data_IF_898182215484
#
_entry.id   IF_898182215484
#
_cell.length_a   1.000
_cell.length_b   1.000
_cell.length_c   1.000
_cell.angle_alpha   90.00
_cell.angle_beta   90.00
_cell.angle_gamma   90.00
#
_symmetry.space_group_name_H-M   'P 1'
#
loop_
_entity.id
_entity.type
_entity.pdbx_description
1 polymer ?
#
# COMPACT_ATOMS: atom_id res chain seq x y z
N UNK A 1 16.67 32.63 -0.18
CA UNK A 1 16.35 33.32 -1.45
C UNK A 1 15.63 32.53 -2.43
N UNK A 2 14.53 31.79 -2.86
CA UNK A 2 14.16 31.27 -4.11
C UNK A 2 14.82 31.38 -5.22
N UNK A 3 15.42 30.97 -5.90
CA UNK A 3 16.00 31.49 -7.26
C UNK A 3 14.79 31.04 -8.43
N UNK A 4 15.16 31.78 -9.44
CA UNK A 4 14.95 31.63 -10.69
C UNK A 4 15.04 29.94 -11.29
N UNK A 5 15.96 29.33 -11.13
CA UNK A 5 16.38 28.24 -11.25
C UNK A 5 15.34 26.84 -10.87
N UNK A 6 15.34 27.21 -9.18
CA UNK A 6 14.32 26.23 -8.61
C UNK A 6 12.90 26.46 -8.75
N UNK A 7 12.68 27.21 -9.25
CA UNK A 7 10.96 27.60 -9.67
C UNK A 7 10.99 26.68 -11.16
N UNK A 8 12.05 26.96 -12.16
CA UNK A 8 11.97 26.30 -13.14
C UNK A 8 11.89 24.92 -13.05
N UNK A 9 12.65 24.56 -12.17
CA UNK A 9 13.50 22.90 -11.46
C UNK A 9 11.87 22.33 -10.99
N UNK A 10 10.84 22.83 -10.57
CA UNK A 10 9.75 22.80 -9.59
C UNK A 10 8.73 22.30 -11.09
N UNK A 11 8.73 23.26 -11.62
CA UNK A 11 7.09 23.43 -12.44
C UNK A 11 7.72 22.18 -13.69
N UNK A 12 8.84 21.87 -13.87
CA UNK A 12 9.51 20.40 -14.82
C UNK A 12 9.26 19.22 -14.14
N UNK A 13 9.73 18.90 -13.00
CA UNK A 13 8.81 18.41 -12.24
C UNK A 13 7.76 17.95 -12.38
N UNK A 14 7.24 19.01 -12.23
CA UNK A 14 5.57 18.62 -12.34
C UNK A 14 5.02 18.09 -13.59
N UNK A 15 5.34 19.22 -14.49
CA UNK A 15 4.84 19.16 -16.20
C UNK A 15 4.83 18.00 -17.11
N UNK A 16 6.24 17.73 -16.80
CA UNK A 16 7.30 16.89 -17.73
C UNK A 16 7.82 15.61 -16.89
N UNK A 17 7.89 15.92 -15.43
CA UNK A 17 9.20 14.57 -14.72
C UNK A 17 7.52 13.28 -13.79
N UNK A 18 6.69 13.84 -13.95
CA UNK A 18 5.44 12.96 -13.60
C UNK A 18 5.02 13.22 -12.13
N UNK A 19 5.90 14.49 -11.81
CA UNK A 19 5.46 14.91 -9.40
C UNK A 19 4.10 15.02 -9.81
N UNK A 20 3.70 14.15 -8.47
CA UNK A 20 2.35 14.30 -8.13
C UNK A 20 2.09 14.08 -6.49
N UNK A 21 0.77 14.50 -6.12
CA UNK A 21 0.59 14.06 -4.81
C UNK A 21 -0.58 12.98 -5.18
N UNK A 22 -0.06 12.03 -4.62
CA UNK A 22 -0.92 10.46 -4.89
C UNK A 22 -1.58 10.48 -4.21
N UNK A 23 -2.01 11.02 -3.08
CA UNK A 23 -2.77 11.39 -2.02
C UNK A 23 -2.91 12.21 -1.03
N UNK A 24 -3.98 12.47 -0.52
CA UNK A 24 -4.69 13.18 0.46
C UNK A 24 -5.38 12.55 1.36
N UNK A 25 -4.92 11.81 2.61
CA UNK A 25 -5.68 10.48 3.18
C UNK A 25 -6.33 11.20 4.55
N UNK A 26 -7.47 11.25 4.44
CA UNK A 26 -8.19 11.85 6.34
C UNK A 26 -8.23 10.46 6.97
N UNK A 27 -7.08 10.44 8.33
CA UNK A 27 -7.93 9.10 8.95
C UNK A 27 -8.37 9.31 10.28
N UNK A 28 -9.48 8.91 10.68
CA UNK A 28 -10.60 9.13 11.43
C UNK A 28 -10.75 8.32 12.50
N UNK A 29 -10.84 8.41 13.25
CA UNK A 29 -11.57 7.67 14.55
C UNK A 29 -12.79 7.14 14.83
N UNK A 30 -13.00 6.17 15.04
CA UNK A 30 -14.41 5.49 15.02
C UNK A 30 -14.45 5.26 16.44
N UNK A 31 -13.99 4.82 17.64
CA UNK A 31 -13.76 4.75 18.65
C UNK A 31 -15.29 5.09 19.89
N UNK A 32 -15.55 6.17 19.06
CA UNK A 32 -17.26 6.59 20.09
C UNK A 32 -18.41 5.94 18.94
N UNK A 33 -17.81 5.54 17.70
CA UNK A 33 -18.85 4.88 17.05
C UNK A 33 -19.59 3.29 17.61
N UNK A 34 -18.78 2.42 18.85
CA UNK A 34 -18.46 1.47 19.05
C UNK A 34 -20.48 1.30 19.92
N UNK A 35 -21.30 0.88 19.39
CA UNK A 35 -22.43 0.56 19.82
C UNK A 35 -22.92 -1.11 19.51
N UNK A 36 -23.61 -1.68 21.04
CA UNK A 36 -23.86 -3.57 20.35
C UNK A 36 -25.14 -3.19 19.32
N UNK A 37 -26.20 -2.37 19.05
CA UNK A 37 -26.60 -2.12 18.02
C UNK A 37 -25.98 -2.17 16.83
N UNK A 38 -26.44 -3.02 15.74
CA UNK A 38 -25.30 -2.56 14.67
C UNK A 38 -26.34 -1.73 13.78
N UNK A 39 -27.47 -1.33 13.59
CA UNK A 39 -27.86 0.07 12.65
C UNK A 39 -27.15 1.10 13.28
N UNK A 40 -27.15 1.35 14.87
CA UNK A 40 -26.90 2.58 15.66
C UNK A 40 -25.96 3.19 15.37
N UNK A 41 -25.20 1.48 15.45
CA UNK A 41 -23.15 1.45 14.85
C UNK A 41 -22.74 2.10 13.48
N UNK A 42 -23.42 1.48 12.93
CA UNK A 42 -23.09 2.00 11.37
C UNK A 42 -23.71 3.50 10.89
N UNK A 43 -25.00 3.61 11.83
CA UNK A 43 -25.18 5.18 11.62
C UNK A 43 -24.21 6.32 11.78
N UNK A 44 -23.79 5.93 13.11
CA UNK A 44 -22.59 6.75 13.95
C UNK A 44 -21.78 6.61 12.86
N UNK A 45 -21.07 5.75 12.27
CA UNK A 45 -20.00 5.22 11.30
C UNK A 45 -19.89 6.37 10.21
N UNK A 46 -21.37 6.28 9.34
CA UNK A 46 -21.60 7.24 8.13
C UNK A 46 -21.73 8.84 8.68
N UNK A 47 -22.24 8.95 9.80
CA UNK A 47 -22.58 10.11 10.12
C UNK A 47 -21.19 10.93 10.49
N UNK A 48 -20.41 10.40 11.14
CA UNK A 48 -19.02 10.93 11.99
C UNK A 48 -18.66 11.09 10.48
N UNK A 49 -17.97 9.92 9.44
CA UNK A 49 -17.09 10.23 8.06
C UNK A 49 -17.58 11.14 7.56
N UNK A 50 -19.08 11.60 7.14
CA UNK A 50 -19.28 12.45 6.12
C UNK A 50 -19.32 13.68 6.82
N UNK A 51 -19.27 14.02 8.05
CA UNK A 51 -18.73 15.07 8.91
C UNK A 51 -17.53 15.62 9.12
N UNK A 52 -17.10 15.02 8.97
CA UNK A 52 -15.20 14.94 9.08
C UNK A 52 -14.64 15.47 7.93
N UNK A 53 -14.97 14.65 6.95
CA UNK A 53 -14.40 14.88 5.76
C UNK A 53 -15.46 15.84 4.59
N UNK A 54 -16.34 16.18 4.99
CA UNK A 54 -17.31 16.93 3.77
C UNK A 54 -16.45 17.81 3.09
N UNK A 55 -15.68 18.48 3.63
CA UNK A 55 -14.42 19.41 2.55
C UNK A 55 -13.41 18.72 2.52
N UNK A 56 -13.00 17.45 2.67
CA UNK A 56 -11.71 16.80 2.25
C UNK A 56 -11.92 16.78 0.89
N UNK A 57 -12.34 16.79 -0.21
CA UNK A 57 -12.29 16.74 -1.62
C UNK A 57 -12.00 18.16 -2.19
N UNK A 58 -13.34 19.36 -1.90
CA UNK A 58 -13.17 20.31 -2.35
C UNK A 58 -11.40 21.23 -1.38
N UNK A 59 -11.24 20.91 -0.62
CA UNK A 59 -9.98 21.59 0.11
C UNK A 59 -9.08 20.97 -1.12
N UNK A 60 -8.48 19.71 -1.57
CA UNK A 60 -7.72 19.12 -2.11
C UNK A 60 -7.96 19.69 -3.58
N UNK A 61 -8.99 19.81 -4.08
CA UNK A 61 -9.21 20.37 -5.69
C UNK A 61 -8.57 21.68 -5.45
N UNK A 62 -8.84 22.69 -4.49
CA UNK A 62 -8.17 24.13 -4.14
C UNK A 62 -6.93 24.30 -4.18
N UNK A 63 -6.57 22.98 -3.33
CA UNK A 63 -4.87 23.30 -3.29
C UNK A 63 -3.94 23.03 -4.45
N UNK A 64 -4.36 21.83 -5.19
CA UNK A 64 -4.37 21.80 -6.77
C UNK A 64 -4.50 22.61 -7.66
N UNK A 65 -5.34 23.25 -7.71
CA UNK A 65 -5.67 24.54 -8.58
C UNK A 65 -4.75 25.93 -7.97
N UNK A 66 -4.51 25.76 -6.84
CA UNK A 66 -3.65 27.07 -6.41
C UNK A 66 -2.12 26.42 -6.72
N UNK A 67 -1.73 25.80 -6.63
CA UNK A 67 -0.30 25.36 -6.39
C UNK A 67 0.39 24.88 -7.94
N UNK A 68 -0.84 24.43 -8.78
CA UNK A 68 -0.27 23.67 -10.17
C UNK A 68 -0.06 22.14 -9.73
N UNK A 69 -0.06 21.97 -8.37
CA UNK A 69 0.53 20.22 -8.15
C UNK A 69 -0.58 19.57 -8.57
N UNK A 70 -0.51 18.35 -8.97
CA UNK A 70 -1.86 17.52 -9.65
C UNK A 70 -2.08 16.59 -7.79
N UNK A 71 -3.18 16.16 -7.48
CA UNK A 71 -3.64 15.73 -6.06
C UNK A 71 -4.54 14.59 -6.69
N UNK A 72 -4.00 13.50 -6.99
CA UNK A 72 -4.42 12.32 -8.05
C UNK A 72 -5.71 11.63 -6.67
N UNK A 73 -5.39 11.43 -5.76
CA UNK A 73 -6.53 10.87 -4.81
C UNK A 73 -6.81 11.41 -3.51
N UNK A 74 -7.86 11.64 -3.17
CA UNK A 74 -8.68 11.94 -1.78
C UNK A 74 -9.32 10.90 -1.55
N UNK A 75 -8.56 10.30 -0.27
CA UNK A 75 -9.06 8.96 0.80
C UNK A 75 -9.28 9.11 1.85
N UNK A 76 -9.86 8.46 2.74
CA UNK A 76 -10.39 8.13 3.99
C UNK A 76 -9.78 6.45 4.66
N UNK A 77 -8.93 6.90 5.77
CA UNK A 77 -8.60 5.81 6.70
C UNK A 77 -9.51 5.99 8.25
N UNK A 78 -10.04 4.57 8.31
CA UNK A 78 -10.54 4.73 9.57
C UNK A 78 -10.03 3.49 11.07
N UNK A 79 -10.71 3.66 12.26
CA UNK A 79 -9.91 3.06 12.69
C UNK A 79 -10.74 1.32 12.41
N UNK A 80 -9.59 0.41 12.71
CA UNK A 80 -9.96 -0.62 12.62
C UNK A 80 -11.28 -1.28 12.68
N UNK A 81 -12.03 -1.99 12.14
CA UNK A 81 -14.03 -2.26 11.83
C UNK A 81 -14.30 -3.49 12.93
N UNK A 82 -12.96 -4.31 13.02
CA UNK A 82 -12.95 -5.21 13.82
C UNK A 82 -13.05 -5.31 15.27
N UNK A 83 -12.78 -3.86 15.90
CA UNK A 83 -12.60 -3.32 17.31
C UNK A 83 -13.74 -2.41 17.11
N UNK A 84 -14.52 -2.22 16.18
CA UNK A 84 -15.89 -1.65 16.11
C UNK A 84 -16.82 -2.39 16.36
N UNK A 85 -16.61 -3.31 15.45
CA UNK A 85 -18.02 -4.78 15.50
C UNK A 85 -17.98 -5.27 16.50
N UNK A 86 -17.23 -5.88 17.02
CA UNK A 86 -16.62 -6.71 17.99
C UNK A 86 -17.70 -6.35 19.24
N UNK A 87 -18.21 -5.50 19.65
CA UNK A 87 -19.21 -5.19 20.41
C UNK A 87 -20.53 -5.52 19.49
N UNK A 88 -21.22 -6.28 18.29
CA UNK A 88 -22.45 -5.95 17.64
C UNK A 88 -22.55 -7.66 17.62
N UNK A 89 -21.85 -8.50 17.55
CA UNK A 89 -21.96 -9.68 17.61
C UNK A 89 -22.88 -10.52 16.38
N UNK A 90 -22.46 -10.08 14.87
CA UNK A 90 -22.88 -10.41 13.84
C UNK A 90 -22.28 -9.68 12.94
N UNK A 91 -22.71 -10.27 11.45
CA UNK A 91 -21.93 -9.90 10.61
C UNK A 91 -21.35 -8.65 10.47
N UNK A 92 -20.46 -8.64 10.17
CA UNK A 92 -19.53 -6.80 9.97
C UNK A 92 -19.96 -6.41 8.51
N UNK A 93 -20.76 -7.10 7.50
CA UNK A 93 -20.63 -6.41 6.05
C UNK A 93 -21.27 -5.32 6.25
N UNK A 94 -22.92 -4.66 7.45
CA UNK A 94 -23.58 -3.75 7.23
C UNK A 94 -22.50 -2.45 7.55
N UNK A 95 -20.94 -2.58 8.15
CA UNK A 95 -20.07 -1.62 8.11
C UNK A 95 -19.89 -1.06 6.58
N UNK A 96 -19.27 -2.26 6.50
CA UNK A 96 -18.62 -1.95 4.86
C UNK A 96 -19.51 -1.00 4.03
N UNK A 97 -20.85 -1.53 4.18
CA UNK A 97 -21.56 -0.55 3.01
C UNK A 97 -22.22 0.56 3.78
N UNK A 98 -22.07 1.19 4.97
CA UNK A 98 -21.75 2.44 5.76
C UNK A 98 -20.83 3.34 5.31
N UNK A 99 -19.47 2.75 5.19
CA UNK A 99 -18.23 3.23 5.01
C UNK A 99 -18.14 3.66 3.23
N UNK A 100 -18.37 2.60 2.83
CA UNK A 100 -19.03 2.76 1.02
C UNK A 100 -20.11 4.03 0.68
N UNK A 101 -21.22 4.26 1.60
CA UNK A 101 -21.78 5.01 1.38
C UNK A 101 -21.36 6.49 1.70
N UNK A 102 -20.97 6.57 3.26
CA UNK A 102 -20.10 7.88 3.19
C UNK A 102 -18.85 7.82 2.56
N UNK A 103 -18.23 7.50 1.98
CA UNK A 103 -17.32 7.36 0.72
C UNK A 103 -17.53 8.42 -0.66
N UNK A 104 -18.66 7.58 -0.87
CA UNK A 104 -20.01 8.32 -1.52
C UNK A 104 -20.19 9.43 -1.48
N UNK A 105 -20.54 9.96 -0.36
CA UNK A 105 -21.61 11.18 -0.22
C UNK A 105 -20.55 12.11 0.03
N UNK A 106 -19.33 12.01 0.26
CA UNK A 106 -18.36 13.21 0.46
C UNK A 106 -17.40 12.71 -0.67
N UNK A 107 -17.38 11.90 -1.42
CA UNK A 107 -16.72 12.08 -3.13
C UNK A 107 -15.61 11.70 -2.95
N UNK A 108 -14.91 10.60 -1.94
CA UNK A 108 -13.57 10.08 -2.03
C UNK A 108 -12.88 8.90 -3.02
N UNK A 109 -12.03 8.95 -3.36
CA UNK A 109 -11.79 7.64 -4.52
C UNK A 109 -11.99 6.37 -3.48
N UNK A 110 -11.66 6.47 -2.21
CA UNK A 110 -11.20 5.24 -1.61
C UNK A 110 -11.20 5.13 0.09
N UNK A 111 -11.85 4.16 0.59
CA UNK A 111 -11.33 4.06 2.02
C UNK A 111 -10.90 3.01 2.63
N UNK A 112 -9.92 3.09 3.47
CA UNK A 112 -9.71 1.63 3.76
C UNK A 112 -10.35 1.75 5.85
N UNK A 113 -9.93 0.70 6.34
CA UNK A 113 -10.24 0.71 7.55
C UNK A 113 -11.36 -0.74 8.06
N UNK A 114 -11.65 -1.11 6.97
CA UNK A 114 -12.04 -2.72 7.08
C UNK A 114 -11.06 -3.84 7.20
N UNK A 115 -10.47 -4.05 8.81
CA UNK A 115 -9.32 -4.37 9.51
C UNK A 115 -9.82 -5.21 9.74
N UNK A 116 -8.28 -6.02 10.07
CA UNK A 116 -8.35 -7.04 11.66
C UNK A 116 -6.67 -7.23 11.77
N UNK A 117 -6.11 -7.13 13.06
CA UNK A 117 -5.26 -7.05 14.27
C UNK A 117 -4.55 -8.26 14.39
N UNK A 118 -4.45 -9.67 14.27
CA UNK A 118 -4.47 -10.53 14.56
C UNK A 118 -3.27 -11.35 14.33
N UNK A 119 -2.01 -10.84 14.66
CA UNK A 119 -1.00 -10.85 14.86
C UNK A 119 -0.44 -11.54 16.54
N UNK A 120 -1.31 -11.92 17.41
CA UNK A 120 -1.47 -11.60 18.50
C UNK A 120 -2.43 -13.20 19.04
N UNK A 121 -3.08 -13.54 17.78
CA UNK A 121 -4.43 -14.49 17.74
C UNK A 121 -5.48 -13.63 17.37
N UNK A 122 -6.75 -14.79 17.18
CA UNK A 122 -7.91 -14.11 17.25
C UNK A 122 -8.80 -13.43 18.09
N UNK A 123 -9.43 -12.78 18.48
CA UNK A 123 -10.73 -12.89 18.80
C UNK A 123 -12.13 -12.92 18.26
N UNK A 124 -13.17 -13.11 18.95
CA UNK A 124 -14.48 -13.70 17.81
C UNK A 124 -14.75 -12.89 16.70
N UNK A 125 -14.53 -11.58 16.65
CA UNK A 125 -14.92 -10.20 16.14
C UNK A 125 -13.96 -10.08 15.04
N UNK A 126 -12.27 -10.67 15.09
CA UNK A 126 -11.52 -10.43 14.26
C UNK A 126 -12.16 -11.82 13.07
N UNK A 127 -12.39 -12.69 13.56
CA UNK A 127 -12.48 -14.13 13.02
C UNK A 127 -14.22 -13.82 11.96
N UNK A 128 -15.20 -13.10 12.82
CA UNK A 128 -16.01 -12.80 11.88
C UNK A 128 -15.78 -11.11 10.85
N UNK A 129 -14.95 -10.71 11.20
CA UNK A 129 -14.67 -9.72 10.19
C UNK A 129 -13.86 -10.39 8.84
N UNK A 130 -13.08 -10.95 9.01
CA UNK A 130 -12.36 -12.00 7.79
C UNK A 130 -12.67 -12.63 7.11
N UNK A 131 -13.83 -13.51 8.07
CA UNK A 131 -14.78 -13.96 6.95
C UNK A 131 -16.00 -13.91 5.97
N UNK A 132 -16.05 -12.18 6.56
CA UNK A 132 -16.72 -11.43 5.87
C UNK A 132 -16.06 -10.70 4.84
N UNK A 133 -15.16 -10.46 4.55
CA UNK A 133 -13.97 -9.77 3.21
C UNK A 133 -14.45 -10.51 2.12
N UNK A 134 -14.97 -11.06 2.22
CA UNK A 134 -15.18 -11.77 0.17
C UNK A 134 -16.51 -11.11 -0.04
N UNK A 135 -17.56 -11.12 0.85
CA UNK A 135 -18.87 -10.31 0.47
C UNK A 135 -18.49 -8.78 0.48
N UNK A 136 -18.04 -8.12 1.67
CA UNK A 136 -17.69 -6.89 1.79
C UNK A 136 -16.97 -6.53 0.24
N UNK A 137 -15.69 -6.84 0.15
CA UNK A 137 -15.44 -6.22 -1.10
C UNK A 137 -16.62 -6.48 -1.97
N UNK A 138 -16.97 -7.57 -2.56
CA UNK A 138 -18.20 -7.54 -3.45
C UNK A 138 -19.35 -7.20 -3.54
N UNK A 139 -19.24 -6.76 -2.45
CA UNK A 139 -20.96 -5.52 -2.82
C UNK A 139 -20.58 -4.34 -2.34
N UNK A 140 -19.41 -3.59 -2.06
CA UNK A 140 -18.90 -2.47 -1.93
C UNK A 140 -17.83 -1.85 -3.30
N UNK A 141 -17.81 -1.13 -3.98
CA UNK A 141 -17.32 0.25 -4.68
C UNK A 141 -15.51 0.56 -4.27
N UNK A 142 -15.76 1.42 -3.26
CA UNK A 142 -14.63 2.22 -2.66
C UNK A 142 -14.46 1.50 -1.61
N UNK A 143 -14.64 0.64 -0.50
CA UNK A 143 -13.74 0.14 1.01
C UNK A 143 -12.84 -0.66 0.15
N UNK A 144 -11.99 -0.58 0.91
CA UNK A 144 -10.43 -1.19 0.74
C UNK A 144 -10.32 -2.55 2.43
N UNK A 145 -9.60 -3.40 2.33
CA UNK A 145 -9.47 -4.07 3.30
C UNK A 145 -8.20 -4.57 3.50
N UNK A 146 -7.81 -4.83 4.98
CA UNK A 146 -6.28 -5.32 5.09
C UNK A 146 -6.76 -6.34 6.98
N UNK A 147 -5.43 -6.95 6.75
CA UNK A 147 -5.41 -7.82 7.94
C UNK A 147 -3.95 -8.23 8.23
N UNK A 148 -3.63 -7.43 9.64
CA UNK A 148 -2.19 -8.01 9.76
C UNK A 148 -1.94 -9.15 10.34
N UNK A 149 -0.95 -9.86 10.20
CA UNK A 149 -1.17 -11.34 10.36
C UNK A 149 0.08 -12.06 11.36
N UNK A 150 1.06 -10.37 11.51
CA UNK A 150 2.28 -11.05 11.93
C UNK A 150 3.24 -9.69 12.80
N UNK A 151 4.36 -10.03 13.17
CA UNK A 151 4.89 -8.56 13.80
C UNK A 151 6.33 -9.35 14.40
N UNK A 152 7.13 -8.32 14.41
CA UNK A 152 8.58 -8.68 14.40
C UNK A 152 8.57 -9.29 16.03
N UNK A 153 8.06 -8.40 16.93
CA UNK A 153 7.39 -8.89 18.56
C UNK A 153 6.73 -9.80 18.65
N UNK A 154 5.67 -10.45 17.71
CA UNK A 154 4.56 -11.28 18.02
C UNK A 154 5.22 -12.55 17.69
N UNK A 155 6.03 -12.57 16.46
CA UNK A 155 5.98 -13.96 15.54
C UNK A 155 4.88 -13.50 14.02
N UNK A 156 4.41 -14.49 13.74
CA UNK A 156 3.53 -14.83 12.49
C UNK A 156 2.32 -15.97 13.50
N UNK A 157 1.25 -15.40 12.94
CA UNK A 157 0.05 -16.48 12.85
C UNK A 157 -0.86 -17.34 12.08
N UNK A 158 0.38 -18.74 12.22
CA UNK A 158 0.12 -19.40 10.91
C UNK A 158 -1.34 -19.76 10.64
N UNK A 159 -2.10 -19.57 11.45
CA UNK A 159 -3.39 -19.78 11.26
C UNK A 159 -4.15 -18.57 10.80
N UNK A 160 -4.27 -17.66 11.11
CA UNK A 160 -4.49 -16.37 10.28
C UNK A 160 -3.67 -16.46 8.27
N UNK A 161 -2.53 -17.20 8.17
CA UNK A 161 -1.63 -17.04 6.85
C UNK A 161 -2.80 -18.13 6.32
N UNK A 162 -3.14 -19.44 6.68
CA UNK A 162 -4.15 -20.57 6.23
C UNK A 162 -5.29 -19.95 5.98
N UNK A 163 -5.70 -18.95 6.95
CA UNK A 163 -7.34 -18.57 6.76
C UNK A 163 -7.21 -16.96 5.31
N UNK A 164 -6.16 -15.95 5.43
CA UNK A 164 -6.17 -15.48 4.53
C UNK A 164 -5.67 -15.76 3.09
N UNK A 165 -5.13 -17.02 2.88
CA UNK A 165 -5.25 -17.82 1.43
C UNK A 165 -6.67 -18.12 0.91
N UNK A 166 -7.24 -18.82 2.13
CA UNK A 166 -8.59 -18.79 1.31
C UNK A 166 -9.46 -17.41 1.08
N UNK A 167 -9.31 -16.38 2.32
CA UNK A 167 -10.05 -15.34 2.07
C UNK A 167 -9.52 -14.59 0.62
N UNK A 168 -8.69 -14.61 0.42
CA UNK A 168 -8.02 -13.73 -1.19
C UNK A 168 -8.44 -14.04 -2.39
N UNK A 169 -8.88 -16.41 -2.48
CA UNK A 169 -9.47 -16.84 -3.30
C UNK A 169 -10.35 -16.44 -3.29
N UNK A 170 -11.49 -16.76 -2.11
CA UNK A 170 -12.86 -16.17 -2.45
C UNK A 170 -13.41 -15.01 -2.85
N UNK A 171 -12.39 -13.78 -2.85
CA UNK A 171 -12.18 -11.98 -2.53
C UNK A 171 -12.21 -12.18 -4.43
N UNK A 172 -11.31 -13.14 -4.97
CA UNK A 172 -11.08 -12.87 -6.54
C UNK A 172 -12.10 -13.87 -6.86
N UNK A 173 -12.63 -15.00 -6.79
CA UNK A 173 -14.06 -15.90 -7.38
C UNK A 173 -14.89 -15.12 -7.20
N UNK A 174 -15.38 -14.50 -6.23
CA UNK A 174 -16.86 -13.58 -6.22
C UNK A 174 -16.61 -12.34 -6.71
N UNK A 175 -15.16 -11.92 -7.69
CA UNK A 175 -15.31 -10.49 -8.48
C UNK A 175 -14.84 -10.74 -9.88
N UNK A 176 -15.00 -11.65 -10.37
CA UNK A 176 -14.70 -12.35 -11.44
C UNK A 176 -15.26 -11.49 -12.53
N UNK A 177 -16.06 -11.15 -12.85
CA UNK A 177 -17.00 -10.12 -13.86
C UNK A 177 -15.96 -8.63 -13.73
N UNK A 178 -15.59 -8.31 -12.74
CA UNK A 178 -14.38 -7.03 -12.27
C UNK A 178 -13.23 -7.63 -12.27
N UNK A 179 -12.58 -8.68 -13.55
CA UNK A 179 -11.49 -9.02 -13.52
C UNK A 179 -10.66 -9.45 -12.00
N UNK A 180 -11.26 -10.25 -11.18
CA UNK A 180 -10.82 -10.05 -9.51
C UNK A 180 -10.44 -9.40 -9.00
N UNK A 181 -11.12 -8.07 -9.23
CA UNK A 181 -10.88 -6.96 -8.51
C UNK A 181 -11.07 -7.28 -7.23
N UNK A 182 -11.89 -7.93 -6.44
CA UNK A 182 -11.91 -7.94 -4.85
C UNK A 182 -10.69 -8.70 -3.80
N UNK A 183 -9.55 -8.73 -4.96
CA UNK A 183 -8.70 -9.33 -4.04
C UNK A 183 -7.34 -8.23 -4.45
N UNK A 184 -7.72 -7.57 -5.37
CA UNK A 184 -6.70 -6.07 -5.63
C UNK A 184 -7.04 -5.22 -4.21
N UNK A 185 -8.29 -5.12 -3.63
CA UNK A 185 -8.90 -4.62 -2.91
C UNK A 185 -8.53 -4.75 -0.64
N UNK A 186 -7.31 -6.04 -1.24
CA UNK A 186 -7.23 -6.73 -0.13
C UNK A 186 -5.84 -6.85 0.30
N UNK A 187 -5.24 -6.52 1.03
CA UNK A 187 -3.99 -6.60 1.69
C UNK A 187 -3.78 -7.06 3.13
N UNK A 188 -2.56 -8.33 2.91
CA UNK A 188 -1.85 -9.18 4.14
C UNK A 188 -0.80 -8.52 4.53
N UNK A 189 -0.44 -7.88 5.93
CA UNK A 189 0.36 -7.40 6.20
C UNK A 189 0.88 -7.93 7.37
N UNK A 190 2.86 -8.06 7.57
CA UNK A 190 3.40 -8.22 8.87
C UNK A 190 4.06 -7.05 8.94
N UNK A 191 4.06 -6.52 10.42
CA UNK A 191 4.12 -5.12 11.20
C UNK A 191 3.01 -4.04 10.00
N UNK A 192 2.46 -4.02 10.05
CA UNK A 192 1.61 -2.92 9.48
C UNK A 192 1.98 -1.35 10.31
N UNK A 193 1.54 -0.44 9.65
CA UNK A 193 1.88 0.75 10.10
C UNK A 193 0.38 1.52 10.21
N UNK A 194 0.05 2.37 11.58
CA UNK A 194 -1.08 2.38 11.58
C UNK A 194 -1.24 4.27 10.45
N UNK A 195 -0.42 5.20 10.26
CA UNK A 195 -0.54 6.42 9.83
C UNK A 195 -0.06 6.39 8.05
N UNK A 196 -0.41 4.81 7.45
CA UNK A 196 -0.55 5.20 6.18
C UNK A 196 -1.40 5.49 5.47
N UNK A 197 -1.37 6.89 4.45
CA UNK A 197 -1.87 7.25 3.61
C UNK A 197 -2.64 6.45 2.27
N UNK A 198 -1.40 5.47 1.79
CA UNK A 198 -1.64 4.69 0.43
C UNK A 198 -2.59 3.24 0.86
N UNK A 199 -3.54 3.28 -0.14
CA UNK A 199 -4.53 2.44 -0.17
C UNK A 199 -3.82 1.05 -0.95
N UNK A 200 -4.16 -0.08 -0.51
CA UNK A 200 -5.08 -0.54 -0.22
C UNK A 200 -5.51 -0.82 1.27
N UNK A 201 -4.36 -1.35 2.06
CA UNK A 201 -4.05 -1.55 3.21
C UNK A 201 -3.99 -0.84 4.77
N UNK A 202 -4.57 0.83 4.02
CA UNK A 202 -4.48 2.18 5.08
C UNK A 202 -5.73 1.87 6.08
N UNK A 203 -5.45 1.80 7.28
CA UNK A 203 -6.62 2.13 8.37
C UNK A 203 -5.73 3.61 9.69
N UNK A 204 -6.80 3.63 10.23
CA UNK A 204 -6.16 4.61 11.40
C UNK A 204 -6.14 4.15 12.66
N UNK A 205 -4.90 3.68 13.07
CA UNK A 205 -4.03 3.82 13.95
C UNK A 205 -4.99 3.80 15.59
N UNK A 206 -5.09 3.02 16.43
CA UNK A 206 -5.67 3.50 17.76
C UNK A 206 -5.22 4.71 19.04
N UNK A 207 -3.82 4.53 18.31
CA UNK A 207 -2.99 5.71 19.11
C UNK A 207 -3.12 7.47 18.45
N UNK A 208 -3.69 7.44 17.38
CA UNK A 208 -3.60 8.47 16.41
C UNK A 208 -4.72 9.28 16.79
N UNK A 209 -4.37 10.14 16.63
CA UNK A 209 -5.28 11.82 16.92
C UNK A 209 -6.92 11.31 16.55
N UNK A 210 -8.40 11.87 17.16
CA UNK A 210 -9.59 11.42 16.47
C UNK A 210 -9.73 11.91 14.89
N UNK A 211 -8.89 12.43 14.66
CA UNK A 211 -8.44 12.91 13.13
C UNK A 211 -7.33 13.66 12.80
N UNK A 212 -6.90 13.12 11.36
CA UNK A 212 -5.54 13.59 10.59
C UNK A 212 -5.47 13.91 9.47
N UNK A 213 -4.44 14.38 8.82
CA UNK A 213 -4.15 14.65 7.48
C UNK A 213 -2.58 13.95 7.65
N UNK A 214 -3.04 12.75 6.71
CA UNK A 214 -1.82 11.92 5.99
C UNK A 214 -1.50 12.55 4.41
N UNK A 215 -0.44 12.54 4.13
CA UNK A 215 0.06 12.57 2.43
C UNK A 215 0.92 12.21 1.71
N UNK A 216 0.63 11.31 0.75
CA UNK A 216 1.42 10.43 0.12
C UNK A 216 1.85 11.24 -1.05
N UNK A 217 3.31 11.57 -0.94
CA UNK A 217 4.06 11.62 -2.53
C UNK A 217 4.55 10.67 -3.17
N UNK A 218 4.92 10.84 -4.61
CA UNK A 218 5.33 10.00 -5.68
C UNK A 218 6.03 11.01 -6.66
N UNK A 219 6.90 10.08 -7.20
CA UNK A 219 7.40 10.86 -8.41
C UNK A 219 8.97 9.96 -8.75
N UNK A 220 8.38 8.50 -9.49
CA UNK A 220 9.77 7.83 -9.88
C UNK A 220 10.55 8.36 -11.09
N UNK A 221 9.26 9.02 -11.70
CA UNK A 221 9.87 9.73 -13.03
C UNK A 221 11.24 10.80 -12.91
N UNK A 222 10.69 12.04 -11.77
CA UNK A 222 11.81 13.24 -11.48
C UNK A 222 12.92 12.24 -10.85
N UNK A 223 12.87 11.26 -10.15
CA UNK A 223 14.05 10.63 -10.13
C UNK A 223 14.72 9.93 -10.99
N UNK A 224 14.08 9.29 -11.94
CA UNK A 224 14.77 8.75 -13.20
C UNK A 224 15.27 9.78 -14.21
N UNK A 225 14.92 11.31 -14.63
CA UNK A 225 14.51 12.58 -15.23
C UNK A 225 16.36 13.22 -14.83
N UNK A 226 16.09 12.71 -13.18
CA UNK A 226 17.21 13.80 -12.26
C UNK A 226 18.93 12.63 -12.95
N UNK A 227 18.26 11.17 -12.98
CA UNK A 227 19.80 10.41 -12.75
C UNK A 227 19.82 9.95 -14.16
N UNK A 228 19.38 10.18 -15.56
CA UNK A 228 20.17 10.85 -16.31
C UNK A 228 20.85 12.00 -17.02
N UNK A 229 20.73 12.80 -15.99
CA UNK A 229 21.57 14.00 -16.08
C UNK A 229 23.57 13.93 -15.88
N UNK A 230 23.57 12.07 -15.19
CA UNK A 230 24.50 11.42 -14.33
C UNK A 230 24.87 10.51 -14.98
N UNK A 231 24.81 10.03 -16.43
CA UNK A 231 25.27 8.83 -17.23
C UNK A 231 26.17 8.01 -16.59
N UNK A 232 27.80 8.79 -16.28
CA UNK A 232 29.32 8.12 -16.05
C UNK A 232 29.12 8.34 -14.75
N UNK A 233 28.55 8.38 -13.65
CA UNK A 233 28.26 8.99 -12.34
C UNK A 233 28.76 7.28 -11.57
N UNK A 234 29.47 7.76 -10.40
CA UNK A 234 29.61 6.43 -9.65
C UNK A 234 28.69 6.43 -8.86
N UNK A 235 28.17 5.02 -8.11
CA UNK A 235 27.06 4.83 -6.91
C UNK A 235 26.89 5.98 -6.17
N UNK A 236 27.73 6.27 -5.46
CA UNK A 236 28.11 7.25 -4.13
C UNK A 236 27.28 8.62 -4.93
N UNK A 237 27.83 9.24 -5.95
CA UNK A 237 26.59 9.93 -7.01
C UNK A 237 25.75 10.01 -7.33
N UNK A 238 25.25 8.91 -7.35
CA UNK A 238 23.99 8.24 -7.71
C UNK A 238 23.16 8.85 -6.67
N UNK A 239 23.81 7.83 -5.74
CA UNK A 239 23.07 8.17 -4.20
C UNK A 239 22.95 9.70 -4.16
N UNK A 240 23.62 10.50 -3.81
CA UNK A 240 23.55 11.50 -3.60
C UNK A 240 22.03 12.19 -4.67
N UNK A 241 22.25 12.25 -5.79
CA UNK A 241 21.55 12.89 -6.23
C UNK A 241 19.97 12.16 -6.14
N UNK A 242 19.75 11.09 -5.27
CA UNK A 242 18.70 10.63 -5.36
C UNK A 242 18.04 10.80 -4.08
N UNK A 243 18.76 11.30 -2.86
CA UNK A 243 18.50 11.64 -1.62
C UNK A 243 18.61 13.90 -1.97
N UNK A 244 18.93 14.38 -2.70
CA UNK A 244 18.53 15.48 -2.98
C UNK A 244 16.99 15.24 -4.04
N UNK A 245 16.86 14.71 -4.58
CA UNK A 245 15.42 14.72 -5.43
C UNK A 245 14.62 14.28 -4.62
N UNK A 246 14.81 13.07 -3.80
CA UNK A 246 13.56 13.30 -2.51
C UNK A 246 13.24 14.13 -1.72
N UNK A 247 14.41 14.80 -1.02
CA UNK A 247 14.29 16.23 -0.57
C UNK A 247 13.47 17.11 -1.40
N UNK A 248 13.49 17.34 -1.99
CA UNK A 248 13.13 18.54 -3.06
C UNK A 248 11.67 18.01 -2.95
N UNK A 249 11.21 16.24 -3.29
CA UNK A 249 9.80 15.70 -3.45
C UNK A 249 9.14 15.94 -2.12
N UNK A 250 9.95 15.71 -0.98
CA UNK A 250 8.89 15.75 0.48
C UNK A 250 8.72 17.00 0.66
N UNK A 251 9.79 17.95 0.31
CA UNK A 251 9.25 19.27 0.64
C UNK A 251 7.96 19.81 0.25
N UNK A 252 7.51 19.04 -1.13
CA UNK A 252 6.31 19.84 -2.00
C UNK A 252 5.15 19.13 -1.11
N UNK A 253 5.00 17.92 -0.71
CA UNK A 253 4.45 17.05 0.19
C UNK A 253 4.03 17.65 1.78
N UNK A 254 4.96 18.14 1.94
CA UNK A 254 5.12 18.96 3.45
C UNK A 254 3.90 20.07 3.51
N UNK A 255 4.41 20.70 2.31
CA UNK A 255 3.68 22.55 2.07
C UNK A 255 2.28 21.77 1.89
N UNK A 256 1.68 20.91 1.04
CA UNK A 256 0.56 20.41 0.96
C UNK A 256 -0.51 19.96 1.99
N UNK A 257 0.46 19.13 2.54
CA UNK A 257 -0.29 18.70 4.26
C UNK A 257 -0.58 19.70 5.19
N UNK A 258 0.71 20.63 5.01
CA UNK A 258 0.33 21.64 6.22
C UNK A 258 -1.10 22.43 5.45
N UNK A 259 -0.97 22.73 4.30
CA UNK A 259 -2.06 23.86 3.57
C UNK A 259 -3.48 22.75 4.12
N UNK A 260 -3.48 21.84 3.76
CA UNK A 260 -4.63 20.96 3.82
C UNK A 260 -5.29 21.06 5.61
N UNK A 261 -4.20 20.35 6.15
CA UNK A 261 -4.84 20.76 7.47
C UNK A 261 -4.58 22.45 8.01
N UNK A 262 -4.21 23.05 7.67
CA UNK A 262 -4.53 24.27 8.54
C UNK A 262 -6.24 24.55 7.86
N UNK A 263 -6.73 24.24 6.42
CA UNK A 263 -7.55 24.50 5.76
C UNK A 263 -8.90 23.56 6.45
N UNK A 264 -8.79 22.56 6.37
CA UNK A 264 -9.43 21.61 7.06
C UNK A 264 -9.89 21.86 8.70
N UNK A 265 -9.15 22.56 9.24
CA UNK A 265 -8.79 22.57 11.13
C UNK A 265 -8.45 20.98 11.72
N UNK A 266 -8.00 20.19 10.46
CA UNK A 266 -7.51 18.93 11.22
C UNK A 266 -5.98 18.70 11.48
N UNK A 267 -5.26 18.10 12.45
CA UNK A 267 -3.71 18.05 12.81
C UNK A 267 -2.96 17.47 11.28
N UNK A 268 -2.11 17.67 11.04
CA UNK A 268 -0.92 17.41 10.57
C UNK A 268 -0.81 16.43 10.55
N UNK A 269 -0.41 14.80 10.21
CA UNK A 269 0.14 13.68 10.63
C UNK A 269 1.67 13.42 9.79
N UNK A 270 1.97 12.75 8.83
CA UNK A 270 2.77 12.41 8.21
C UNK A 270 3.18 13.05 6.73
N UNK A 271 4.59 12.94 6.20
CA UNK A 271 4.49 12.93 4.66
C UNK A 271 4.76 11.42 4.67
N UNK A 272 4.53 10.68 3.46
CA UNK A 272 4.76 9.36 2.99
C UNK A 272 5.31 9.78 1.38
N UNK A 273 7.00 9.59 1.59
CA UNK A 273 7.62 9.58 0.57
C UNK A 273 7.69 8.36 0.09
N UNK A 274 6.45 7.99 -0.81
CA UNK A 274 6.74 6.06 -1.62
C UNK A 274 7.38 6.26 -2.90
N UNK A 275 8.26 5.93 -3.68
CA UNK A 275 8.04 5.94 -4.93
C UNK A 275 7.00 5.01 -5.30
N UNK A 276 6.03 5.29 -5.55
CA UNK A 276 4.68 4.35 -6.33
C UNK A 276 4.10 4.90 -7.48
N UNK A 277 4.98 3.93 -8.27
CA UNK A 277 5.23 4.09 -9.99
C UNK A 277 3.48 4.12 -10.50
N UNK A 278 3.30 4.58 -12.02
CA UNK A 278 1.84 4.23 -12.50
C UNK A 278 2.42 3.92 -13.46
N UNK A 279 1.19 2.86 -14.26
CA UNK A 279 1.60 2.53 -15.66
C UNK A 279 1.98 3.41 -16.82
N UNK A 280 1.77 4.65 -16.66
CA UNK A 280 2.37 6.16 -17.46
C UNK A 280 3.89 5.93 -17.63
N UNK A 281 3.74 5.94 -19.20
CA UNK A 281 5.18 6.30 -19.14
C UNK A 281 6.28 7.08 -18.47
N UNK A 282 7.74 6.94 -18.33
CA UNK A 282 8.20 7.62 -17.89
C UNK A 282 8.07 7.21 -16.11
N UNK A 283 6.92 6.45 -14.91
CA UNK A 283 6.78 6.79 -13.89
C UNK A 283 7.23 5.23 -13.75
N UNK A 284 8.14 4.32 -13.32
CA UNK A 284 8.65 3.63 -12.91
C UNK A 284 9.67 3.90 -12.12
N UNK A 285 9.53 2.10 -11.34
CA UNK A 285 10.57 2.33 -10.32
C UNK A 285 11.38 1.39 -11.13
N UNK A 286 11.10 0.20 -11.32
CA UNK A 286 12.01 -0.35 -12.45
C UNK A 286 12.88 -0.04 -13.09
N UNK A 287 12.17 1.30 -14.36
CA UNK A 287 13.14 2.21 -14.90
C UNK A 287 14.15 2.67 -14.47
N UNK A 288 13.86 3.47 -13.19
CA UNK A 288 15.04 3.75 -12.39
C UNK A 288 16.10 2.86 -12.11
N UNK A 289 16.08 1.79 -11.76
CA UNK A 289 16.96 0.51 -11.67
C UNK A 289 17.36 0.26 -12.84
N UNK A 290 17.15 0.64 -13.84
CA UNK A 290 17.44 0.47 -15.26
C UNK A 290 18.44 1.69 -15.53
N UNK A 291 18.03 2.88 -15.44
CA UNK A 291 18.94 3.94 -15.22
C UNK A 291 20.17 3.43 -14.38
N UNK A 292 20.14 3.17 -13.64
CA UNK A 292 21.49 3.25 -12.78
C UNK A 292 22.30 1.72 -13.20
N UNK A 293 21.84 1.15 -14.09
CA UNK A 293 22.98 0.29 -14.89
C UNK A 293 22.56 -1.01 -15.21
N UNK A 294 21.20 -1.09 -14.49
CA UNK A 294 20.97 -2.99 -14.84
C UNK A 294 20.19 -2.60 -16.25
N UNK A 295 20.29 -3.88 -17.08
CA UNK A 295 19.97 -4.42 -18.28
C UNK A 295 18.29 -4.22 -18.25
N UNK A 296 17.99 -4.63 -17.84
CA UNK A 296 16.50 -5.21 -16.92
C UNK A 296 16.57 -5.36 -15.41
N UNK A 297 14.97 -4.71 -15.03
CA UNK A 297 14.74 -5.30 -13.65
C UNK A 297 14.78 -6.77 -13.40
N UNK A 298 15.18 -7.52 -12.70
CA UNK A 298 15.47 -8.83 -11.96
C UNK A 298 16.32 -9.61 -12.15
N UNK A 299 16.99 -8.57 -13.22
CA UNK A 299 18.78 -9.19 -13.28
C UNK A 299 19.35 -9.48 -11.63
N UNK A 300 20.50 -10.11 -11.82
CA UNK A 300 21.27 -10.14 -10.63
C UNK A 300 22.03 -8.82 -10.13
N UNK A 301 21.58 -8.26 -9.19
CA UNK A 301 22.02 -6.79 -8.62
C UNK A 301 20.76 -5.89 -8.51
N UNK A 302 19.76 -6.47 -9.07
CA UNK A 302 18.74 -5.68 -8.79
C UNK A 302 18.43 -5.39 -6.97
N UNK A 303 18.28 -6.32 -6.29
CA UNK A 303 18.30 -6.43 -5.09
C UNK A 303 19.14 -5.42 -4.23
N UNK A 304 20.82 -5.61 -4.58
CA UNK A 304 21.10 -4.48 -4.15
C UNK A 304 21.11 -2.65 -4.62
N UNK A 305 20.84 -2.45 -6.12
CA UNK A 305 20.43 -1.42 -6.39
C UNK A 305 18.98 -0.83 -5.82
N UNK A 306 18.11 -1.65 -5.58
CA UNK A 306 16.59 -1.51 -5.06
C UNK A 306 17.35 -1.20 -3.46
N UNK A 307 18.13 -1.76 -2.59
CA UNK A 307 18.65 -1.12 -1.48
C UNK A 307 19.13 -0.25 -1.07
N UNK A 308 19.77 0.21 -2.27
CA UNK A 308 20.66 1.93 -2.12
C UNK A 308 19.36 2.89 -2.32
N UNK A 309 18.69 2.55 -3.39
CA UNK A 309 17.32 3.40 -3.87
C UNK A 309 16.66 3.68 -2.77
N UNK A 310 16.31 2.77 -1.91
CA UNK A 310 15.12 2.83 -0.69
C UNK A 310 16.15 3.43 0.07
N UNK A 311 16.92 3.20 0.58
CA UNK A 311 17.75 4.26 1.72
C UNK A 311 17.94 5.28 1.24
N UNK A 312 18.48 5.90 -0.06
CA UNK A 312 18.49 7.33 0.01
C UNK A 312 17.24 8.13 -0.62
N UNK A 313 15.96 7.47 -0.96
CA UNK A 313 14.76 8.02 -0.73
C UNK A 313 14.44 8.53 0.80
N UNK A 314 14.64 7.36 1.96
CA UNK A 314 14.25 7.49 2.76
C UNK A 314 15.18 8.95 3.69
N UNK A 315 16.63 9.24 3.27
CA UNK A 315 17.76 9.69 4.27
C UNK A 315 16.94 11.13 3.51
N UNK A 316 16.75 11.07 2.24
CA UNK A 316 15.92 12.68 1.49
C UNK A 316 15.43 13.23 2.32
N UNK A 317 14.09 12.48 2.09
CA UNK A 317 12.59 12.22 3.05
C UNK A 317 13.17 12.68 4.69
N UNK A 318 13.96 12.36 5.56
CA UNK A 318 13.90 12.82 6.90
C UNK A 318 14.64 13.90 6.90
N UNK A 319 15.54 14.45 6.30
CA UNK A 319 16.08 15.81 6.05
C UNK A 319 15.36 17.01 5.78
N UNK A 320 14.07 16.68 4.99
CA UNK A 320 13.48 17.28 4.73
C UNK A 320 11.75 17.87 5.11
N UNK A 321 11.69 17.04 6.47
CA UNK A 321 10.52 17.16 7.20
C UNK A 321 10.87 15.65 7.69
N UNK A 322 10.35 16.61 9.46
CA UNK A 322 10.04 16.13 10.64
C UNK A 322 9.37 14.86 10.96
N UNK A 323 8.43 15.00 9.81
CA UNK A 323 6.98 14.45 10.29
C UNK A 323 7.14 13.35 8.95
N UNK A 324 7.92 12.47 8.62
CA UNK A 324 8.41 11.31 7.81
C UNK A 324 7.58 9.89 8.36
N UNK A 325 6.47 9.09 7.69
CA UNK A 325 5.70 8.44 7.97
C UNK A 325 5.50 7.25 7.05
N UNK A 326 4.09 6.34 7.47
CA UNK A 326 3.77 5.40 6.38
C UNK A 326 4.87 4.71 6.28
N UNK A 327 4.65 4.26 4.75
CA UNK A 327 5.26 3.09 4.40
C UNK A 327 6.78 4.07 3.49
N UNK A 328 7.39 5.08 3.84
CA UNK A 328 8.16 5.82 3.03
C UNK A 328 9.25 4.61 2.23
N UNK A 329 9.67 4.90 1.12
CA UNK A 329 10.59 4.27 0.00
C UNK A 329 10.54 3.94 -1.18
N UNK A 330 10.98 2.95 -1.83
CA UNK A 330 10.74 2.41 -2.77
C UNK A 330 9.81 1.12 -3.03
N UNK A 331 8.31 1.51 -4.10
CA UNK A 331 7.61 0.49 -4.28
C UNK A 331 7.61 -0.10 -5.57
N UNK A 332 7.36 -1.48 -5.33
CA UNK A 332 7.67 -2.84 -6.23
C UNK A 332 6.32 -2.63 -7.00
N UNK A 333 5.15 -2.49 -7.36
CA UNK A 333 3.76 -3.27 -7.47
C UNK A 333 4.26 -3.38 -8.86
N UNK A 334 3.66 -4.66 -9.28
CA UNK A 334 4.26 -5.40 -10.95
C UNK A 334 3.08 -4.66 -11.74
N UNK A 335 1.72 -4.68 -11.43
CA UNK A 335 0.58 -4.46 -12.56
C UNK A 335 0.55 -2.75 -12.56
N UNK A 336 1.22 -2.31 -11.63
CA UNK A 336 1.55 -0.42 -11.46
C UNK A 336 2.83 0.09 -12.12
N UNK A 337 3.90 -0.50 -12.52
CA UNK A 337 5.00 -0.54 -12.98
C UNK A 337 5.33 -0.76 -14.24
N UNK A 338 5.21 -0.30 -15.54
CA UNK A 338 5.31 -0.30 -16.91
C UNK A 338 6.84 -1.70 -17.09
N UNK A 339 7.95 -1.10 -16.53
CA UNK A 339 8.88 -1.69 -16.39
C UNK A 339 9.14 -3.00 -15.46
N UNK A 340 7.92 -3.03 -14.36
CA UNK A 340 8.13 -4.44 -13.81
C UNK A 340 7.25 -5.26 -14.23
N UNK A 341 6.24 -5.22 -15.27
CA UNK A 341 5.27 -5.96 -16.02
C UNK A 341 6.19 -6.59 -17.27
N UNK A 342 6.62 -5.31 -17.99
CA UNK A 342 7.85 -6.08 -18.78
C UNK A 342 8.60 -6.86 -18.53
N UNK A 343 9.36 -6.80 -17.33
CA UNK A 343 10.43 -7.78 -16.94
C UNK A 343 9.50 -9.19 -16.41
N UNK A 344 8.64 -9.07 -16.03
CA UNK A 344 7.60 -10.43 -15.64
C UNK A 344 7.19 -10.92 -16.68
N UNK A 345 7.19 -10.50 -17.82
CA UNK A 345 6.43 -10.62 -19.21
C UNK A 345 7.99 -11.15 -20.02
N UNK A 346 8.71 -10.79 -19.92
CA UNK A 346 10.03 -11.52 -20.24
C UNK A 346 10.73 -12.58 -19.69
N UNK A 347 10.25 -13.08 -18.12
CA UNK A 347 10.48 -14.69 -17.29
C UNK A 347 11.63 -13.89 -16.62
N UNK A 348 12.21 -12.37 -16.27
CA UNK A 348 13.41 -11.61 -15.65
C UNK A 348 13.18 -11.50 -14.25
N UNK A 349 12.02 -11.36 -14.14
CA UNK A 349 11.22 -10.84 -12.32
C UNK A 349 10.46 -12.28 -12.73
N UNK A 350 11.02 -12.77 -11.57
CA UNK A 350 9.92 -13.87 -10.74
C UNK A 350 9.45 -14.03 -9.62
N UNK A 351 8.68 -14.32 -9.03
CA UNK A 351 8.26 -14.38 -7.52
C UNK A 351 9.38 -14.61 -6.50
N UNK A 352 10.45 -15.63 -6.90
CA UNK A 352 11.44 -15.78 -6.03
C UNK A 352 12.37 -14.34 -5.96
N UNK A 353 12.46 -13.72 -6.70
CA UNK A 353 13.76 -12.38 -7.33
C UNK A 353 12.45 -11.20 -6.66
N UNK A 354 11.18 -11.35 -6.53
CA UNK A 354 10.66 -10.59 -6.10
C UNK A 354 10.46 -10.58 -4.85
N UNK A 355 10.23 -11.56 -3.94
CA UNK A 355 10.58 -12.02 -2.49
C UNK A 355 11.85 -11.12 -1.79
N UNK A 356 13.30 -11.58 -2.82
CA UNK A 356 13.90 -11.14 -2.26
C UNK A 356 14.41 -9.64 -2.13
N UNK A 357 13.92 -9.26 -3.95
CA UNK A 357 13.36 -7.83 -3.06
C UNK A 357 12.86 -6.58 -2.18
N UNK A 358 11.63 -7.78 -1.56
CA UNK A 358 11.06 -7.44 -0.54
C UNK A 358 12.03 -7.23 0.70
N UNK A 359 12.69 -8.02 1.00
CA UNK A 359 13.74 -7.79 2.10
C UNK A 359 14.04 -6.20 1.96
N UNK A 360 14.43 -5.67 1.20
CA UNK A 360 15.33 -4.31 0.91
C UNK A 360 14.48 -3.15 0.14
N UNK A 361 12.45 -3.43 -0.27
CA UNK A 361 12.06 -2.34 -0.40
C UNK A 361 11.24 -1.75 0.69
N UNK A 362 10.32 -0.93 0.18
CA UNK A 362 9.43 -0.13 0.98
C UNK A 362 7.98 -1.05 1.85
N UNK A 363 7.70 -1.84 1.06
CA UNK A 363 6.14 -2.40 1.17
C UNK A 363 6.38 -4.30 1.37
N UNK A 364 6.73 -4.18 -0.25
CA UNK A 364 6.41 -6.16 0.01
C UNK A 364 5.66 -6.90 -1.21
N UNK A 365 5.35 -7.61 -1.53
CA UNK A 365 4.58 -8.41 -2.81
C UNK A 365 3.38 -7.39 -2.97
N UNK A 366 3.54 -7.03 -4.38
CA UNK A 366 1.86 -5.91 -4.79
C UNK A 366 1.57 -6.35 -5.90
N UNK A 367 0.41 -6.17 -6.26
CA UNK A 367 -0.41 -6.41 -7.29
C UNK A 367 0.31 -7.66 -7.92
N UNK A 368 0.78 -8.45 -7.53
CA UNK A 368 1.10 -9.68 -8.09
C UNK A 368 -0.28 -10.65 -8.42
N UNK A 369 -0.10 -10.78 -9.58
CA UNK A 369 -1.36 -11.98 -10.46
C UNK A 369 -0.71 -13.75 -10.16
N UNK A 370 -1.50 -14.23 -10.21
CA UNK A 370 -1.06 -15.61 -9.97
C UNK A 370 -2.07 -16.25 -10.87
N UNK A 371 -1.79 -17.66 -11.17
CA UNK A 371 -2.92 -18.73 -11.77
C UNK A 371 -4.29 -18.48 -10.68
N UNK A 372 -4.98 -18.77 -11.91
CA UNK A 372 -6.29 -18.83 -11.18
C UNK A 372 -6.91 -19.53 -10.59
N UNK A 373 -6.19 -21.11 -10.77
CA UNK A 373 -5.99 -22.25 -10.00
C UNK A 373 -5.38 -22.45 -8.94
N UNK A 374 -4.29 -21.66 -8.54
CA UNK A 374 -3.72 -21.40 -7.40
C UNK A 374 -4.51 -22.00 -6.32
N UNK A 375 -4.15 -22.99 -5.57
CA UNK A 375 -4.59 -23.66 -4.58
C UNK A 375 -4.95 -22.53 -3.28
N UNK A 376 -5.49 -22.12 -2.33
CA UNK A 376 -5.62 -21.50 -0.82
C UNK A 376 -4.32 -21.30 0.07
N UNK A 377 -3.78 -22.74 0.04
CA UNK A 377 -2.72 -22.99 0.90
C UNK A 377 -0.95 -22.28 0.16
N UNK A 378 -0.80 -22.59 -1.23
CA UNK A 378 0.20 -21.50 -1.98
C UNK A 378 0.42 -20.24 -1.79
N UNK A 379 -1.35 -19.72 -1.37
CA UNK A 379 -1.19 -18.14 -1.74
C UNK A 379 -1.01 -17.40 -0.02
N UNK A 380 -1.51 -18.85 1.09
CA UNK A 380 -1.00 -18.63 2.44
C UNK A 380 0.55 -18.82 2.70
N UNK A 381 1.10 -19.86 1.90
CA UNK A 381 2.48 -19.72 1.62
C UNK A 381 3.47 -18.91 1.92
N UNK A 382 2.77 -17.97 0.31
CA UNK A 382 3.25 -16.64 0.15
C UNK A 382 3.66 -16.01 0.78
N UNK A 383 2.46 -15.58 1.94
CA UNK A 383 1.54 -14.52 2.93
C UNK A 383 2.33 -15.40 4.09
N UNK A 384 3.02 -16.41 4.43
CA UNK A 384 4.08 -16.67 5.53
C UNK A 384 5.36 -16.45 5.11
N UNK A 385 6.18 -15.94 3.94
CA UNK A 385 7.37 -16.01 3.63
C UNK A 385 7.63 -14.53 3.77
N UNK A 386 6.45 -14.04 3.39
CA UNK A 386 6.75 -12.05 3.13
C UNK A 386 6.44 -11.66 4.23
N UNK A 387 5.72 -12.57 5.39
CA UNK A 387 5.68 -12.08 6.87
C UNK A 387 6.86 -12.39 7.41
N UNK A 388 7.87 -14.10 7.30
CA UNK A 388 8.56 -13.99 7.70
C UNK A 388 10.10 -13.11 7.19
N UNK A 389 10.06 -12.18 6.18
CA UNK A 389 11.06 -11.41 5.72
C UNK A 389 11.11 -10.19 6.25
N UNK A 390 9.80 -9.85 6.39
CA UNK A 390 8.82 -8.45 7.60
C UNK A 390 9.59 -8.65 8.76
N UNK A 391 8.97 -9.91 9.92
CA UNK A 391 9.73 -10.06 10.97
C UNK A 391 10.74 -10.02 11.45
N UNK A 392 11.86 -10.78 10.27
CA UNK A 392 13.57 -10.67 11.02
C UNK A 392 13.78 -9.29 10.36
N UNK A 393 13.57 -8.40 9.65
CA UNK A 393 14.12 -7.40 9.00
C UNK A 393 13.42 -6.22 9.78
N UNK A 394 12.42 -6.54 10.72
CA UNK A 394 11.91 -5.50 11.28
C UNK A 394 11.53 -3.95 10.70
N UNK A 395 10.54 -4.94 9.23
CA UNK A 395 10.16 -3.31 8.62
C UNK A 395 9.08 -4.06 8.22
N UNK A 396 7.73 -3.37 7.69
CA UNK A 396 6.32 -3.61 7.25
C UNK A 396 6.73 -4.28 5.83
N UNK A 397 5.66 -5.69 5.57
CA UNK A 397 6.11 -6.21 4.57
C UNK A 397 4.47 -6.40 4.31
N UNK A 398 4.34 -6.53 2.81
CA UNK A 398 2.55 -6.60 2.65
C UNK A 398 2.58 -7.51 1.21
N UNK A 399 1.51 -8.18 1.25
CA UNK A 399 0.82 -9.11 0.14
C UNK A 399 -0.30 -8.53 -0.32
N UNK A 400 -0.18 -8.36 -1.42
CA UNK A 400 -1.14 -8.24 -2.57
C UNK A 400 -1.23 -9.16 -3.79
N UNK A 401 -1.78 -10.44 -3.45
CA UNK A 401 -2.00 -11.36 -4.83
C UNK A 401 -3.27 -11.46 -4.93
N UNK A 402 -3.33 -11.31 -6.49
CA UNK A 402 -4.53 -11.61 -7.29
C UNK A 402 -4.68 -12.80 -8.21
N UNK A 403 -5.28 -14.02 -7.45
CA UNK A 403 -5.54 -14.84 -8.21
C UNK A 403 -6.63 -14.62 -9.38
N UNK A 404 -6.07 -14.81 -10.78
CA UNK A 404 -6.58 -14.52 -12.11
C UNK A 404 -8.00 -15.86 -12.59
N UNK A 405 -8.83 -15.69 -11.90
CA UNK A 405 -9.44 -17.09 -12.08
C UNK A 405 -10.08 -17.45 -13.79
N UNK A 406 -10.06 -18.09 -14.24
CA UNK A 406 -9.74 -18.74 -15.69
C UNK A 406 -8.52 -18.44 -16.44
N UNK A 407 -7.93 -17.98 -16.00
CA UNK A 407 -6.85 -17.64 -16.83
C UNK A 407 -4.93 -18.10 -16.43
N UNK A 408 -4.63 -17.88 -17.35
CA UNK A 408 -3.15 -18.94 -17.26
C UNK A 408 -1.79 -17.96 -17.22
N UNK A 409 -0.73 -19.00 -16.83
CA UNK A 409 0.61 -18.26 -17.01
C UNK A 409 0.63 -17.30 -18.68
N UNK A 410 0.72 -16.28 -18.51
CA UNK A 410 1.02 -14.97 -19.86
C UNK A 410 0.11 -14.75 -20.25
N UNK A 411 -1.01 -15.13 -19.72
CA UNK A 411 -2.50 -14.16 -20.09
C UNK A 411 -2.45 -12.67 -19.07
N UNK A 412 -3.22 -11.56 -19.05
CA UNK A 412 -3.38 -10.48 -18.15
C UNK A 412 -4.47 -10.32 -17.58
N UNK A 413 -4.36 -9.67 -16.61
CA UNK A 413 -5.50 -8.69 -16.02
C UNK A 413 -5.30 -7.51 -16.45
N UNK A 414 -6.51 -7.06 -16.31
CA UNK A 414 -6.89 -5.21 -17.03
C UNK A 414 -7.54 -4.79 -16.49
N UNK A 415 -7.27 -3.55 -15.19
CA UNK A 415 -8.01 -2.81 -14.36
C UNK A 415 -8.11 -1.43 -14.67
N UNK A 416 -6.94 -1.25 -15.67
CA UNK A 416 -6.98 0.25 -16.47
C UNK A 416 -6.50 1.38 -15.20
N UNK A 417 -6.78 2.59 -15.44
CA UNK A 417 -6.11 3.43 -14.77
C UNK A 417 -4.91 3.08 -14.10
N UNK A 418 -4.82 3.79 -12.48
CA UNK A 418 -3.65 3.49 -11.78
C UNK A 418 -3.55 2.22 -11.13
N UNK A 419 -4.35 0.90 -11.66
CA UNK A 419 -3.63 -0.28 -11.19
C UNK A 419 -3.04 -1.01 -12.66
N UNK A 420 -3.08 -0.53 -13.50
CA UNK A 420 -2.40 -1.07 -14.80
C UNK A 420 -2.60 -2.56 -15.38
N UNK A 421 -2.13 -3.23 -15.80
CA UNK A 421 -2.68 -4.05 -16.06
C UNK A 421 -0.94 -5.59 -15.58
N UNK A 422 -1.44 -6.54 -14.92
CA UNK A 422 -0.98 -7.73 -14.23
C UNK A 422 -1.00 -9.14 -15.20
N UNK A 423 0.50 -9.15 -15.76
CA UNK A 423 0.79 -10.81 -16.15
C UNK A 423 0.78 -11.59 -15.19
N UNK A 424 0.10 -12.72 -15.69
CA UNK A 424 -0.33 -13.71 -14.90
C UNK A 424 1.61 -14.58 -14.87
N UNK A 425 1.82 -14.49 -13.40
CA UNK A 425 3.08 -15.15 -13.11
C UNK A 425 3.36 -16.62 -12.73
N UNK A 426 4.39 -17.37 -13.16
CA UNK A 426 4.31 -18.56 -12.69
C UNK A 426 4.37 -19.12 -11.09
N UNK A 427 4.17 -19.74 -10.45
CA UNK A 427 4.35 -20.47 -9.49
C UNK A 427 4.15 -21.75 -9.43
N UNK A 428 5.40 -22.08 -8.32
CA UNK A 428 5.88 -23.50 -8.33
C UNK A 428 4.41 -24.81 -8.39
N UNK A 429 4.10 -25.71 -8.26
CA UNK A 429 3.51 -26.98 -8.50
C UNK A 429 3.41 -27.75 -7.46
N UNK A 430 4.27 -27.54 -6.69
CA UNK A 430 4.56 -28.49 -5.09
C UNK A 430 4.27 -28.08 -4.05
N UNK A 431 3.20 -28.37 -3.14
CA UNK A 431 2.22 -27.94 -2.67
C UNK A 431 2.65 -27.68 -0.95
N UNK A 432 2.34 -26.75 -0.48
CA UNK A 432 2.61 -26.38 1.03
C UNK A 432 1.91 -26.42 1.86
N UNK A 433 0.41 -27.25 1.49
CA UNK A 433 -0.51 -27.31 2.37
C UNK A 433 0.01 -27.85 4.07
N UNK A 434 1.03 -28.94 3.75
CA UNK A 434 1.41 -29.68 5.12
C UNK A 434 2.30 -28.81 6.22
N UNK A 435 2.67 -28.13 5.57
CA UNK A 435 3.25 -26.71 6.58
C UNK A 435 2.50 -26.00 6.84
N UNK A 436 1.46 -25.27 5.86
CA UNK A 436 0.33 -23.92 6.62
C UNK A 436 -0.73 -24.76 7.20
N UNK A 437 -1.00 -26.20 7.06
CA UNK A 437 -2.13 -26.64 8.43
C UNK A 437 -1.22 -27.12 9.52
N UNK A 438 -0.46 -27.49 9.75
CA UNK A 438 0.30 -27.76 10.99
C UNK A 438 0.10 -26.32 12.04
N UNK A 439 -0.84 -25.04 11.06
CA UNK A 439 -0.86 -23.90 12.26
C UNK A 439 -0.17 -23.37 13.50
N UNK A 440 -0.90 -22.60 14.57
CA UNK A 440 -0.25 -22.21 15.64
C UNK A 440 0.60 -20.96 15.17
N UNK A 441 1.52 -20.60 15.62
CA UNK A 441 2.21 -19.23 15.81
C UNK A 441 3.92 -19.81 15.44
N UNK A 442 4.49 -19.17 14.79
CA UNK A 442 6.12 -18.75 14.39
C UNK A 442 6.38 -17.75 15.19
N UNK A 443 7.40 -18.43 16.08
CA UNK A 443 7.81 -17.77 17.24
C UNK A 443 8.72 -16.40 16.88
N UNK A 444 8.42 -14.92 17.64
CA UNK A 444 9.54 -13.57 17.11
C UNK A 444 10.72 -14.24 16.96
N UNK A 445 11.40 -13.73 16.23
CA UNK A 445 13.07 -13.72 16.25
C UNK A 445 13.88 -13.41 17.40
N UNK A 446 15.08 -14.24 17.64
CA UNK A 446 15.59 -13.49 18.12
C UNK A 446 16.36 -12.06 18.05
N UNK A 447 16.20 -10.93 18.66
CA UNK A 447 17.11 -10.05 17.79
C UNK A 447 18.54 -9.81 18.25
N UNK A 448 18.79 -10.63 19.22
CA UNK A 448 20.63 -10.36 19.92
C UNK A 448 21.11 -11.39 18.89
N UNK A 449 20.49 -12.01 18.16
CA UNK A 449 21.64 -13.25 17.46
C UNK A 449 21.45 -12.66 16.08
N UNK A 450 21.09 -11.26 15.48
CA UNK A 450 21.23 -11.09 14.29
C UNK A 450 23.13 -11.37 13.40
N UNK A 451 22.57 -12.09 12.77
CA UNK A 451 23.99 -12.67 12.13
C UNK A 451 24.03 -11.31 10.80
#
# INVERSE_FOLDING_TARGET
MINQYDILETIRMIQDECLDIRTITMGISLLDCIDPDIDIACKKVYDKITLKARDLVKVGEQIEKEYGIPIINKRISVTPIAIISAACKCSPVPFAKAMDEAAKAVGVNLIGGYTALVQKGFSEGDRELIESIPEALASTERVCSSVNIGSTKTGINLDACGLMGRIVKECAEKTVDSACFGAAKLVVFCNSVEDNPFMAGAYHGVGEPDCMINVGVSGPGVVRAALRKYPDADITKISDVIKEISYKITRIGQLVGVTASKRLGVPFGIVDLSLAPTPAVGDSVAHILEEIGLERCGTHGTTACLAMLNDAVKKGGVMACSRIGGLSGAFIPVSEDAGMIDAAVAGTLTIEKLEAMTAVCSVGLDMIVVPGDTEPDTIAAIIADEAAIGMVNTKTTAVRVIPAIGKKVGEVLDWGGLFGKGPVMPLHKESPSKFINRGGQIPAPLHSLKN
#
